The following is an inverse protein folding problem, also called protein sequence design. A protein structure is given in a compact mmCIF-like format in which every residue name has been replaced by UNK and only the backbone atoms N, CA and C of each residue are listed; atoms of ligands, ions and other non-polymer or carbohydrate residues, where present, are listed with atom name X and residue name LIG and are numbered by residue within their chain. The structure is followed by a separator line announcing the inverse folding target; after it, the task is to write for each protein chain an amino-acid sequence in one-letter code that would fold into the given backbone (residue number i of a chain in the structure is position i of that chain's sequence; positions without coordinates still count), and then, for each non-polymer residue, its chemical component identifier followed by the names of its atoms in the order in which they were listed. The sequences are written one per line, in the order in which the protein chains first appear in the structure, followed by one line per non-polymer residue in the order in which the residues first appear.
data_IF_332486159323
#
_entry.id   IF_332486159323
#
_cell.length_a   1.000
_cell.length_b   1.000
_cell.length_c   1.000
_cell.angle_alpha   90.00
_cell.angle_beta   90.00
_cell.angle_gamma   90.00
#
_symmetry.space_group_name_H-M   'P 1'
#
loop_
_entity.id
_entity.type
_entity.pdbx_description
1 polymer ?
#
# COMPACT_ATOMS: atom_id res chain seq x y z
N UNK A 1 8.76 1.75 22.47
CA UNK A 1 8.47 0.42 23.59
C UNK A 1 9.21 0.21 24.72
N UNK A 2 10.62 0.04 24.20
CA UNK A 2 11.81 -0.10 25.15
C UNK A 2 11.76 1.07 26.64
N UNK A 3 12.10 2.13 26.15
CA UNK A 3 11.80 3.31 26.76
C UNK A 3 10.61 2.97 27.60
N UNK A 4 9.37 2.68 27.04
CA UNK A 4 7.85 2.79 28.06
C UNK A 4 7.96 1.93 29.16
N UNK A 5 8.41 0.57 28.38
CA UNK A 5 8.45 -0.37 29.17
C UNK A 5 9.23 -0.16 30.79
N UNK A 6 10.27 0.48 30.50
CA UNK A 6 11.02 0.89 31.34
C UNK A 6 10.63 2.41 32.36
N UNK A 7 10.00 2.96 31.85
CA UNK A 7 9.41 4.12 31.97
C UNK A 7 7.74 3.89 33.14
N UNK A 8 6.70 2.88 32.51
CA UNK A 8 6.05 2.84 33.31
C UNK A 8 5.95 1.58 33.83
N UNK A 9 5.22 0.89 34.43
CA UNK A 9 4.34 -0.34 35.02
C UNK A 9 3.76 -1.00 33.46
N UNK A 10 3.50 -2.31 33.54
CA UNK A 10 2.98 -2.91 32.48
C UNK A 10 1.71 -2.64 32.25
N UNK A 11 1.04 -2.66 33.60
CA UNK A 11 -0.46 -2.54 34.01
C UNK A 11 -0.99 -1.09 33.72
N UNK A 12 -0.20 -0.06 33.64
CA UNK A 12 -0.66 1.26 33.22
C UNK A 12 -0.18 1.41 31.60
N UNK A 13 0.61 0.62 30.91
CA UNK A 13 0.86 0.84 29.51
C UNK A 13 -0.50 -0.53 28.71
N UNK A 14 -1.01 -1.73 29.75
CA UNK A 14 -2.06 -2.19 29.46
C UNK A 14 -3.34 -1.06 28.95
N UNK A 15 -3.79 -0.84 29.83
CA UNK A 15 -4.50 0.50 30.24
C UNK A 15 -4.69 1.26 29.27
N UNK A 16 -3.19 2.42 28.68
CA UNK A 16 -3.15 3.34 27.45
C UNK A 16 -3.08 3.01 26.13
N UNK A 17 -2.83 1.67 26.18
CA UNK A 17 -3.02 0.89 24.57
C UNK A 17 -4.27 0.16 24.47
N UNK A 18 -5.21 0.03 25.38
CA UNK A 18 -6.49 -0.98 25.32
C UNK A 18 -6.06 -2.44 25.04
N UNK A 19 -5.27 -2.87 25.86
CA UNK A 19 -4.70 -3.84 25.00
C UNK A 19 -4.30 -5.23 26.77
N UNK A 20 -4.49 -6.01 27.14
CA UNK A 20 -4.02 -6.40 28.32
C UNK A 20 -2.21 -6.62 28.82
N UNK A 21 -1.70 -7.28 29.77
CA UNK A 21 -0.75 -6.78 30.32
C UNK A 21 0.07 -8.20 29.83
N UNK A 22 -0.30 -8.86 29.44
CA UNK A 22 0.23 -10.26 29.44
C UNK A 22 -0.16 -10.05 27.72
N UNK A 23 -0.89 -9.47 26.97
CA UNK A 23 -0.39 -8.90 25.13
C UNK A 23 1.09 -8.33 24.73
N UNK A 24 1.09 -7.48 26.21
CA UNK A 24 2.18 -6.56 26.01
C UNK A 24 3.50 -7.04 26.47
N UNK A 25 3.21 -8.36 27.19
CA UNK A 25 4.31 -8.80 27.41
C UNK A 25 4.72 -9.90 26.84
N UNK A 26 3.97 -10.56 25.95
CA UNK A 26 4.57 -10.83 24.50
C UNK A 26 4.80 -10.31 23.37
N UNK A 27 4.47 -9.43 23.78
CA UNK A 27 4.82 -8.61 22.03
C UNK A 27 6.27 -8.31 22.61
N UNK A 28 6.36 -7.66 23.91
CA UNK A 28 8.04 -7.69 24.41
C UNK A 28 8.94 -8.46 24.10
N UNK A 29 8.49 -9.58 24.79
CA UNK A 29 9.31 -10.88 24.47
C UNK A 29 9.52 -11.06 22.57
N UNK A 30 8.58 -11.18 22.24
CA UNK A 30 8.30 -11.82 20.50
C UNK A 30 9.85 -10.75 20.07
N UNK A 31 9.52 -9.18 20.57
CA UNK A 31 10.32 -8.04 19.82
C UNK A 31 11.87 -8.15 20.55
N UNK A 32 12.03 -9.44 21.34
CA UNK A 32 13.31 -9.18 22.16
C UNK A 32 13.65 -7.93 23.02
N UNK A 33 12.64 -7.32 23.64
CA UNK A 33 12.67 -5.99 24.32
C UNK A 33 12.71 -6.61 25.46
N UNK A 34 13.67 -6.55 26.42
CA UNK A 34 13.94 -6.62 28.05
C UNK A 34 12.80 -5.79 28.30
N UNK A 35 12.19 -6.55 29.68
CA UNK A 35 11.40 -6.08 30.18
C UNK A 35 11.61 -6.48 32.00
N UNK A 36 10.76 -4.85 33.09
CA UNK A 36 11.85 -5.03 33.96
C UNK A 36 10.82 -6.29 34.55
N UNK A 37 12.21 -7.10 35.47
CA UNK A 37 11.90 -8.35 36.42
C UNK A 37 11.01 -7.69 37.68
N UNK A 38 10.49 -9.08 38.21
CA UNK A 38 9.64 -8.60 39.34
C UNK A 38 9.94 -8.05 40.65
N UNK A 39 9.19 -7.12 40.97
CA UNK A 39 9.54 -6.38 41.96
C UNK A 39 10.62 -5.07 41.48
N UNK A 40 11.46 -5.29 40.25
CA UNK A 40 11.22 -3.64 39.63
C UNK A 40 11.19 -2.22 40.12
N UNK A 41 9.73 -1.85 40.35
CA UNK A 41 9.00 -1.05 40.67
C UNK A 41 9.47 -0.56 42.12
N UNK A 42 9.14 -1.70 42.89
CA UNK A 42 9.19 -1.43 44.70
C UNK A 42 10.55 -1.06 44.82
N UNK A 43 11.86 -1.69 44.13
CA UNK A 43 13.22 -1.53 44.48
C UNK A 43 13.18 0.08 43.93
N UNK A 44 12.91 0.30 42.83
CA UNK A 44 13.09 1.83 42.16
C UNK A 44 12.52 2.38 43.02
N UNK A 45 11.29 2.44 43.84
CA UNK A 45 10.68 3.31 44.60
C UNK A 45 11.68 3.01 45.73
N UNK A 46 11.77 2.58 46.56
CA UNK A 46 13.02 2.63 47.48
C UNK A 46 14.30 3.03 47.40
N UNK A 47 14.57 3.46 46.18
CA UNK A 47 16.11 4.52 46.12
C UNK A 47 16.73 3.27 45.80
N UNK A 48 16.34 1.47 45.73
CA UNK A 48 17.35 0.83 45.34
C UNK A 48 18.24 0.89 43.97
N UNK A 49 19.71 0.47 43.65
CA UNK A 49 19.84 0.48 42.43
C UNK A 49 19.22 -0.52 41.78
N UNK A 50 18.88 -0.66 40.55
CA UNK A 50 18.14 -0.99 39.54
C UNK A 50 19.35 -1.24 38.08
N UNK A 51 18.98 -2.14 37.43
CA UNK A 51 19.88 -2.42 36.17
C UNK A 51 19.19 -2.66 35.29
N UNK A 52 19.29 -1.99 34.06
CA UNK A 52 18.10 -1.96 33.32
C UNK A 52 19.25 -2.26 32.06
N UNK A 53 19.13 -3.25 31.51
CA UNK A 53 19.56 -4.13 30.08
C UNK A 53 19.95 -3.39 29.14
N UNK A 54 20.53 -3.14 27.94
CA UNK A 54 20.62 -2.54 26.74
C UNK A 54 19.40 -3.39 26.27
N UNK A 55 18.87 -2.59 25.23
CA UNK A 55 18.25 -3.56 24.22
C UNK A 55 18.93 -3.98 23.49
N UNK A 56 19.46 -5.29 22.91
CA UNK A 56 19.66 -6.22 21.83
C UNK A 56 19.56 -5.32 20.77
N UNK A 57 20.76 -5.25 19.51
CA UNK A 57 20.24 -5.02 18.49
C UNK A 57 18.91 -6.18 17.92
N UNK A 58 18.38 -5.56 16.92
CA UNK A 58 17.46 -6.96 16.11
C UNK A 58 17.97 -7.35 14.90
N UNK A 59 17.60 -8.52 14.74
CA UNK A 59 17.73 -9.63 13.73
C UNK A 59 17.29 -8.51 12.23
N UNK A 60 18.79 -8.75 11.48
CA UNK A 60 18.48 -8.01 10.12
C UNK A 60 17.33 -8.53 9.72
N UNK A 61 16.49 -7.85 8.81
CA UNK A 61 15.06 -7.90 8.42
C UNK A 61 13.82 -7.78 9.02
N UNK A 62 13.59 -7.60 10.88
CA UNK A 62 13.21 -7.38 11.47
C UNK A 62 12.31 -6.02 11.82
N UNK A 63 11.14 -6.23 11.59
CA UNK A 63 10.44 -4.54 11.91
C UNK A 63 10.54 -4.10 13.38
N UNK A 64 10.99 -2.59 13.17
CA UNK A 64 10.78 -1.91 14.75
C UNK A 64 9.68 -1.85 14.86
N UNK A 65 8.36 -1.97 14.21
CA UNK A 65 7.01 -1.90 14.49
C UNK A 65 6.94 -2.91 15.59
N UNK A 66 6.00 -2.81 17.05
CA UNK A 66 5.43 -3.94 17.58
C UNK A 66 4.09 -3.58 17.25
N UNK A 67 3.07 -3.81 16.88
CA UNK A 67 1.93 -4.04 16.92
C UNK A 67 1.24 -4.59 17.60
N UNK A 68 0.63 -3.61 17.93
CA UNK A 68 -1.00 -4.27 19.28
C UNK A 68 -1.80 -5.12 19.05
N UNK A 69 -2.50 -4.85 17.57
CA UNK A 69 -3.09 -6.21 16.95
C UNK A 69 -2.94 -6.45 16.30
N UNK A 70 -3.77 -7.59 15.83
CA UNK A 70 -3.23 -8.15 14.28
C UNK A 70 -3.78 -7.61 13.07
N UNK A 71 -4.67 -7.12 13.17
CA UNK A 71 -5.45 -5.74 12.32
C UNK A 71 -4.36 -5.06 12.13
N UNK A 72 -3.62 -4.27 12.90
CA UNK A 72 -2.51 -3.30 12.61
C UNK A 72 -1.47 -4.04 11.72
N UNK A 73 -1.01 -5.02 11.85
CA UNK A 73 -0.14 -5.82 11.50
C UNK A 73 -0.87 -6.22 9.88
N UNK A 74 -1.92 -6.44 9.81
CA UNK A 74 -2.16 -7.55 8.41
C UNK A 74 -3.16 -5.78 7.19
N UNK A 75 -2.64 -5.24 8.24
CA UNK A 75 -3.39 -3.73 7.55
C UNK A 75 -2.82 -2.66 6.50
N UNK A 76 -3.41 -3.87 5.36
CA UNK A 76 -2.54 -3.79 4.16
C UNK A 76 -2.84 -2.13 3.65
N UNK A 77 -3.92 -1.86 4.07
CA UNK A 77 -4.86 -0.90 3.57
C UNK A 77 -3.83 0.84 4.07
N UNK A 78 -3.27 0.85 3.97
CA UNK A 78 -3.63 2.74 3.69
C UNK A 78 -4.64 3.16 3.60
N UNK A 79 -6.00 3.01 4.55
CA UNK A 79 -6.84 4.18 4.49
C UNK A 79 -6.34 6.04 4.89
N UNK A 80 -6.15 6.36 3.30
CA UNK A 80 -6.40 7.48 3.22
C UNK A 80 -7.40 8.40 3.66
N UNK A 81 -8.43 8.00 3.70
CA UNK A 81 -9.73 8.90 4.58
C UNK A 81 -9.05 9.22 6.04
N UNK A 82 -8.74 8.39 6.45
CA UNK A 82 -7.63 8.38 8.03
C UNK A 82 -5.92 9.39 8.42
N UNK A 83 -5.61 9.52 7.06
CA UNK A 83 -4.79 10.53 6.89
C UNK A 83 -4.78 11.85 7.92
N UNK A 84 -4.19 12.04 8.56
CA UNK A 84 -4.41 13.69 9.22
C UNK A 84 -3.35 14.49 7.58
N UNK A 85 -3.58 15.28 7.22
CA UNK A 85 -3.32 15.77 5.84
C UNK A 85 -2.36 16.79 6.14
N UNK A 86 -2.44 17.42 7.75
CA UNK A 86 -1.54 18.70 8.04
C UNK A 86 -0.60 18.33 9.10
N UNK A 87 -0.53 16.82 9.49
CA UNK A 87 1.08 16.28 9.95
C UNK A 87 1.92 15.78 8.91
N UNK A 88 3.18 16.40 9.62
CA UNK A 88 4.56 16.09 8.35
C UNK A 88 4.62 14.52 8.06
N UNK A 89 4.93 14.26 7.02
CA UNK A 89 4.94 12.80 6.92
C UNK A 89 6.57 12.52 7.07
N UNK A 90 7.08 11.57 8.62
CA UNK A 90 8.29 11.51 8.43
C UNK A 90 9.27 10.05 8.05
N UNK A 91 10.14 10.11 7.24
CA UNK A 91 11.07 9.67 6.36
C UNK A 91 11.50 8.40 7.47
N UNK A 92 11.63 6.59 7.00
CA UNK A 92 11.53 6.16 8.20
C UNK A 92 13.10 6.52 8.23
N UNK A 93 13.56 6.02 9.50
CA UNK A 93 14.89 6.30 10.49
C UNK A 93 15.41 4.83 10.82
N UNK A 94 16.44 4.42 10.38
CA UNK A 94 17.58 3.33 10.80
C UNK A 94 18.37 3.68 11.50
N UNK A 95 18.04 3.43 13.06
CA UNK A 95 19.03 4.08 13.89
C UNK A 95 20.58 2.94 13.69
N UNK A 96 20.69 1.84 13.32
CA UNK A 96 21.46 1.20 13.36
C UNK A 96 22.43 1.48 11.77
N UNK A 97 23.54 1.15 12.25
CA UNK A 97 24.76 1.23 10.70
C UNK A 97 24.00 -0.51 10.43
N UNK A 98 24.22 -0.52 9.35
CA UNK A 98 24.04 -1.90 8.43
C UNK A 98 25.04 -2.81 8.69
N UNK A 99 26.33 -2.16 8.75
CA UNK A 99 27.60 -3.21 8.57
C UNK A 99 27.77 -3.91 10.28
N UNK A 100 27.47 -3.04 11.55
CA UNK A 100 27.05 -3.43 12.60
C UNK A 100 26.22 -4.73 12.88
N UNK A 101 25.09 -4.10 12.27
CA UNK A 101 23.50 -4.86 12.40
C UNK A 101 24.04 -6.49 11.61
N UNK A 102 24.96 -6.59 10.64
CA UNK A 102 24.88 -7.93 10.10
C UNK A 102 25.76 -8.38 10.85
N UNK A 103 27.17 -7.71 10.96
CA UNK A 103 27.90 -8.63 11.87
C UNK A 103 27.72 -9.78 13.21
N UNK A 104 26.63 -8.59 13.46
CA UNK A 104 26.29 -8.99 15.01
C UNK A 104 25.33 -10.56 14.49
N UNK A 105 24.96 -10.34 13.66
CA UNK A 105 23.71 -11.64 13.08
C UNK A 105 24.89 -12.61 12.45
N UNK A 106 25.42 -12.54 11.64
CA UNK A 106 26.27 -13.52 11.64
C UNK A 106 27.22 -13.84 12.57
N UNK A 107 27.91 -13.21 13.72
CA UNK A 107 28.25 -13.52 14.65
C UNK A 107 27.44 -14.90 15.54
N UNK A 108 26.33 -14.18 15.64
CA UNK A 108 25.07 -15.26 15.99
C UNK A 108 24.71 -16.48 15.45
N UNK A 109 24.60 -16.35 13.65
CA UNK A 109 24.69 -17.72 12.99
C UNK A 109 25.89 -18.58 13.26
N UNK A 110 26.87 -17.95 13.67
CA UNK A 110 28.50 -18.78 13.78
C UNK A 110 28.70 -19.18 12.07
N UNK A 111 30.05 -20.03 12.44
CA UNK A 111 30.68 -20.65 11.07
C UNK A 111 29.44 -21.53 10.64
N UNK A 112 28.83 -21.56 9.49
CA UNK A 112 28.30 -22.56 8.43
C UNK A 112 28.97 -23.61 8.27
N UNK A 113 28.96 -25.05 8.94
CA UNK A 113 29.81 -25.96 8.62
C UNK A 113 28.96 -26.38 7.60
N UNK A 114 29.23 -27.53 6.53
CA UNK A 114 28.61 -28.23 5.12
C UNK A 114 28.47 -29.62 6.11
N UNK A 115 26.88 -30.12 6.33
CA UNK A 115 26.59 -31.47 7.10
C UNK A 115 27.23 -32.29 6.02
N UNK A 116 27.88 -33.88 6.59
CA UNK A 116 27.95 -34.72 6.34
C UNK A 116 27.32 -35.98 5.61
N UNK A 117 26.23 -36.05 5.99
CA UNK A 117 24.62 -36.60 5.54
C UNK A 117 23.33 -36.58 5.99
N UNK A 118 22.63 -36.72 6.00
CA UNK A 118 21.23 -36.34 6.15
C UNK A 118 20.63 -37.20 7.15
N UNK A 119 20.99 -38.00 8.01
CA UNK A 119 20.52 -38.39 9.38
C UNK A 119 19.71 -37.31 10.04
N UNK A 120 19.80 -36.71 10.54
CA UNK A 120 19.52 -35.36 10.81
C UNK A 120 18.66 -33.78 10.02
N UNK A 121 17.90 -34.02 9.54
CA UNK A 121 17.15 -32.94 8.17
C UNK A 121 16.81 -32.46 9.29
N UNK A 122 17.16 -30.52 8.41
CA UNK A 122 15.88 -29.89 8.84
C UNK A 122 14.40 -29.71 8.84
N UNK A 123 14.00 -29.93 10.09
CA UNK A 123 11.96 -30.15 9.77
C UNK A 123 11.71 -29.55 8.16
N UNK A 124 11.96 -28.24 7.25
CA UNK A 124 11.68 -27.80 6.00
C UNK A 124 12.30 -28.38 5.45
N UNK A 125 13.23 -29.18 5.48
CA UNK A 125 13.38 -30.20 4.48
C UNK A 125 12.79 -31.64 4.53
N UNK A 126 12.21 -31.64 5.84
CA UNK A 126 11.67 -33.53 5.89
C UNK A 126 10.25 -33.89 5.09
N UNK A 127 9.77 -32.91 4.94
CA UNK A 127 8.53 -33.00 4.12
C UNK A 127 9.11 -33.52 2.27
N UNK A 128 10.18 -32.72 2.02
CA UNK A 128 10.88 -33.73 0.70
C UNK A 128 11.32 -34.65 0.76
N UNK A 129 12.25 -34.98 1.80
CA UNK A 129 13.32 -36.28 1.93
C UNK A 129 12.08 -37.59 2.15
N UNK A 130 10.94 -36.88 3.02
CA UNK A 130 9.41 -37.88 3.18
C UNK A 130 8.96 -38.39 1.51
N UNK A 131 8.92 -37.38 0.86
CA UNK A 131 8.15 -37.93 -0.34
C UNK A 131 8.94 -38.63 -2.03
N UNK A 132 10.25 -38.18 -1.22
CA UNK A 132 11.27 -38.98 -1.66
C UNK A 132 11.67 -40.16 -1.45
N UNK A 133 11.52 -40.73 -0.62
CA UNK A 133 11.49 -41.82 0.72
C UNK A 133 10.48 -42.67 0.20
N UNK A 134 8.93 -42.26 -0.25
CA UNK A 134 7.81 -42.69 -0.80
C UNK A 134 7.82 -43.26 -1.96
N UNK A 135 8.35 -42.55 -2.84
CA UNK A 135 8.97 -42.66 -4.45
C UNK A 135 9.81 -43.54 -4.79
N UNK A 136 10.89 -43.48 -4.00
CA UNK A 136 11.95 -44.65 -4.06
C UNK A 136 11.55 -46.16 -3.50
N UNK A 137 10.54 -46.35 -2.36
CA UNK A 137 9.55 -47.76 -2.45
C UNK A 137 8.91 -47.96 -3.42
N UNK A 138 8.06 -47.16 -3.82
CA UNK A 138 7.25 -47.34 -4.55
C UNK A 138 7.85 -47.79 -5.90
N UNK A 139 9.25 -47.24 -6.74
CA UNK A 139 10.14 -47.44 -7.82
C UNK A 139 10.58 -49.04 -7.57
N UNK A 140 11.28 -49.28 -6.34
CA UNK A 140 11.56 -50.60 -5.96
C UNK A 140 10.91 -51.64 -5.89
N UNK A 141 9.40 -51.30 -5.04
CA UNK A 141 8.37 -52.15 -5.10
C UNK A 141 7.52 -52.34 -6.59
N UNK A 142 7.46 -51.60 -7.55
CA UNK A 142 6.82 -51.54 -9.07
C UNK A 142 8.39 -51.64 -10.10
N UNK A 143 8.05 -52.73 -10.91
CA UNK A 143 9.02 -52.86 -12.07
C UNK A 143 9.04 -51.32 -12.35
N UNK A 144 10.76 -51.05 -12.94
CA UNK A 144 10.90 -49.39 -12.66
C UNK A 144 10.25 -48.93 -13.78
N UNK A 145 9.32 -48.06 -13.61
CA UNK A 145 8.75 -47.27 -15.10
C UNK A 145 9.14 -45.78 -14.54
N UNK A 146 9.63 -44.96 -14.84
CA UNK A 146 10.58 -43.99 -14.73
C UNK A 146 9.95 -42.22 -14.34
N UNK A 147 8.58 -42.81 -14.24
CA UNK A 147 8.08 -41.78 -13.55
C UNK A 147 8.03 -41.67 -11.81
N UNK A 148 8.52 -43.47 -11.67
CA UNK A 148 8.69 -43.27 -10.23
C UNK A 148 10.14 -43.12 -9.34
N UNK A 149 11.11 -42.91 -10.64
CA UNK A 149 12.46 -42.89 -10.21
C UNK A 149 12.76 -41.88 -9.26
N UNK A 150 13.91 -42.32 -8.03
CA UNK A 150 13.82 -41.39 -7.45
C UNK A 150 14.51 -40.08 -7.90
N UNK A 151 14.35 -38.58 -7.55
CA UNK A 151 15.19 -37.37 -8.22
C UNK A 151 16.39 -37.10 -7.36
N UNK A 152 16.55 -36.90 -6.47
CA UNK A 152 17.77 -37.15 -5.58
C UNK A 152 19.11 -38.30 -5.59
N UNK A 153 19.21 -39.08 -6.18
CA UNK A 153 19.97 -39.94 -5.91
C UNK A 153 21.09 -39.79 -6.51
N UNK A 154 21.29 -39.16 -7.36
CA UNK A 154 22.78 -38.15 -7.96
C UNK A 154 23.39 -37.67 -6.90
N UNK A 155 25.03 -37.93 -6.50
CA UNK A 155 26.17 -37.15 -5.64
C UNK A 155 26.17 -35.60 -5.64
N UNK A 156 25.71 -35.07 -7.35
CA UNK A 156 25.68 -33.65 -6.81
C UNK A 156 24.57 -33.01 -6.28
N UNK A 157 23.23 -34.53 -5.98
CA UNK A 157 21.90 -33.61 -5.60
C UNK A 157 21.65 -34.20 -4.47
N UNK A 158 22.60 -34.85 -3.90
CA UNK A 158 22.48 -35.17 -2.65
C UNK A 158 23.72 -34.34 -1.77
N UNK A 159 24.48 -34.03 -2.47
CA UNK A 159 25.68 -32.66 -2.05
C UNK A 159 24.45 -31.44 -1.81
N UNK A 160 23.69 -30.67 -3.04
CA UNK A 160 22.92 -29.84 -2.58
C UNK A 160 22.23 -29.90 -1.48
N UNK A 161 21.28 -30.85 -1.33
CA UNK A 161 20.62 -31.02 -0.03
C UNK A 161 21.83 -31.23 1.28
N UNK A 162 22.62 -31.86 1.41
CA UNK A 162 23.15 -31.40 2.23
C UNK A 162 23.68 -29.90 2.85
N UNK A 163 24.10 -29.24 1.46
CA UNK A 163 24.61 -27.90 1.84
C UNK A 163 23.48 -27.29 2.09
N UNK A 164 22.08 -27.09 1.42
CA UNK A 164 20.96 -26.84 1.80
C UNK A 164 20.46 -26.92 3.64
N UNK A 165 20.68 -28.17 3.43
CA UNK A 165 19.89 -28.50 5.01
C UNK A 165 20.92 -27.70 5.67
N UNK A 166 22.43 -27.27 5.99
CA UNK A 166 23.49 -26.80 6.46
C UNK A 166 23.12 -25.45 6.66
N UNK A 167 22.48 -24.50 5.49
CA UNK A 167 21.81 -22.94 6.00
C UNK A 167 21.00 -22.97 6.67
N UNK A 168 19.93 -24.04 6.26
CA UNK A 168 18.39 -23.86 7.26
C UNK A 168 18.98 -23.82 8.63
N UNK A 169 19.59 -25.38 9.04
CA UNK A 169 20.35 -24.76 10.49
C UNK A 169 20.92 -24.16 11.16
N UNK A 170 21.97 -23.14 9.88
CA UNK A 170 22.50 -22.24 10.48
C UNK A 170 21.50 -20.75 11.02
N UNK A 171 20.40 -20.63 9.97
CA UNK A 171 19.56 -19.75 10.42
C UNK A 171 18.66 -19.97 11.68
N UNK A 172 18.11 -21.71 11.46
CA UNK A 172 17.66 -21.79 12.84
C UNK A 172 18.43 -21.53 14.39
N UNK A 173 19.31 -21.45 14.27
CA UNK A 173 20.32 -20.84 15.56
C UNK A 173 19.80 -19.49 15.73
N UNK A 174 19.63 -18.91 14.77
CA UNK A 174 19.23 -17.26 15.16
C UNK A 174 17.16 -17.44 15.23
N UNK A 175 16.97 -18.51 15.19
CA UNK A 175 15.08 -18.53 14.98
C UNK A 175 14.46 -17.87 13.98
N UNK A 176 14.86 -17.74 12.80
CA UNK A 176 14.72 -18.46 11.59
C UNK A 176 14.31 -19.28 10.80
N UNK A 177 12.91 -19.28 10.40
CA UNK A 177 12.40 -20.43 9.90
C UNK A 177 12.29 -20.97 8.94
N UNK A 178 13.29 -22.00 8.37
CA UNK A 178 13.42 -22.04 6.96
C UNK A 178 12.64 -23.32 6.06
N UNK A 179 12.16 -23.56 5.15
CA UNK A 179 11.41 -24.58 4.31
C UNK A 179 12.08 -24.54 2.56
N UNK A 180 11.79 -26.06 2.46
CA UNK A 180 12.05 -26.02 1.20
C UNK A 180 10.76 -26.57 0.27
N UNK A 181 10.67 -25.75 -0.60
CA UNK A 181 9.96 -26.36 -1.88
C UNK A 181 9.99 -26.73 -2.70
N UNK A 182 9.66 -28.07 -3.62
CA UNK A 182 9.99 -28.79 -4.26
C UNK A 182 9.03 -28.10 -5.63
N UNK A 183 9.62 -28.06 -6.94
CA UNK A 183 8.93 -26.92 -7.72
C UNK A 183 9.11 -28.17 -8.73
N UNK A 184 7.67 -28.89 -9.28
CA UNK A 184 7.78 -29.91 -10.23
C UNK A 184 7.47 -29.46 -11.45
N UNK A 185 8.15 -29.04 -12.52
CA UNK A 185 7.57 -29.01 -13.91
C UNK A 185 7.87 -29.79 -14.89
N UNK A 186 7.22 -29.35 -16.11
CA UNK A 186 7.45 -30.13 -17.28
C UNK A 186 7.50 -29.18 -18.49
N UNK A 187 8.22 -29.33 -19.09
CA UNK A 187 9.20 -28.77 -20.23
C UNK A 187 9.13 -28.87 -21.62
N UNK A 188 8.58 -28.65 -22.53
CA UNK A 188 8.10 -29.44 -23.50
C UNK A 188 9.39 -29.52 -24.62
N UNK A 189 10.26 -30.22 -25.03
CA UNK A 189 10.89 -30.99 -25.36
C UNK A 189 12.43 -31.40 -24.51
N UNK A 190 12.22 -30.87 -23.45
CA UNK A 190 13.23 -31.29 -22.61
C UNK A 190 12.74 -31.99 -21.09
N UNK A 191 11.57 -32.74 -21.11
CA UNK A 191 11.06 -33.29 -20.55
C UNK A 191 10.36 -33.19 -19.09
N UNK A 192 10.77 -33.82 -17.95
CA UNK A 192 10.04 -33.38 -16.69
C UNK A 192 11.42 -32.94 -15.79
N UNK A 193 11.53 -31.86 -14.82
CA UNK A 193 12.34 -31.31 -14.39
C UNK A 193 12.05 -31.20 -12.71
N UNK A 194 12.64 -30.93 -11.95
CA UNK A 194 12.90 -30.80 -10.36
C UNK A 194 13.61 -29.97 -10.28
N UNK A 195 13.32 -29.28 -9.50
CA UNK A 195 13.75 -28.18 -8.65
C UNK A 195 13.82 -28.28 -7.16
N UNK A 196 14.82 -27.39 -6.33
CA UNK A 196 14.94 -27.38 -4.59
C UNK A 196 14.89 -25.81 -4.84
N UNK A 197 13.94 -25.23 -4.03
CA UNK A 197 14.28 -24.04 -3.88
C UNK A 197 13.64 -23.83 -2.08
N UNK A 198 14.84 -23.14 -1.45
CA UNK A 198 14.77 -23.21 0.13
C UNK A 198 14.27 -21.60 0.28
N UNK A 199 13.39 -21.77 0.90
CA UNK A 199 13.01 -19.99 1.52
C UNK A 199 13.58 -19.95 2.88
N UNK A 200 13.86 -19.12 3.38
CA UNK A 200 14.16 -18.55 5.11
C UNK A 200 13.60 -17.30 5.17
N UNK A 201 13.17 -17.23 6.70
CA UNK A 201 12.35 -15.94 6.77
C UNK A 201 12.92 -15.56 7.93
N UNK A 202 13.75 -14.38 7.30
CA UNK A 202 14.61 -13.63 8.32
C UNK A 202 13.34 -12.16 8.57
N UNK A 203 13.43 -12.25 10.14
CA UNK A 203 12.69 -11.03 10.31
C UNK A 203 11.34 -11.37 9.95
N UNK A 204 10.75 -10.29 8.93
CA UNK A 204 9.60 -9.81 8.35
C UNK A 204 9.86 -10.56 6.68
N UNK A 205 11.19 -10.43 6.18
CA UNK A 205 11.77 -10.62 5.01
C UNK A 205 12.31 -12.00 4.81
N UNK A 206 11.36 -12.62 3.54
CA UNK A 206 11.97 -13.89 2.52
C UNK A 206 13.05 -13.77 1.71
N UNK A 207 14.14 -14.46 1.87
CA UNK A 207 14.75 -14.82 1.28
C UNK A 207 14.92 -16.23 0.94
N UNK A 208 14.96 -16.11 -0.59
CA UNK A 208 15.17 -17.77 -1.57
C UNK A 208 15.88 -17.67 -1.63
N UNK A 209 16.83 -19.19 -1.81
CA UNK A 209 17.98 -19.65 -2.34
C UNK A 209 17.62 -20.83 -3.12
N UNK A 210 18.49 -21.29 -4.55
CA UNK A 210 18.19 -22.59 -5.44
C UNK A 210 19.64 -22.86 -5.89
N UNK A 211 19.80 -24.16 -6.23
CA UNK A 211 20.63 -24.66 -6.71
C UNK A 211 20.44 -24.70 -8.33
N UNK A 212 21.44 -24.31 -9.10
CA UNK A 212 21.18 -23.94 -10.50
C UNK A 212 21.57 -25.14 -11.04
N UNK A 213 20.76 -25.89 -12.00
CA UNK A 213 21.12 -27.49 -12.87
C UNK A 213 21.20 -26.73 -13.65
N UNK A 214 21.82 -27.90 -14.81
CA UNK A 214 21.95 -27.91 -16.16
C UNK A 214 20.88 -28.11 -16.72
N UNK A 215 20.05 -29.27 -16.01
CA UNK A 215 18.60 -29.58 -17.09
C UNK A 215 17.59 -28.55 -16.77
N UNK A 216 17.37 -27.45 -16.28
CA UNK A 216 16.81 -26.79 -16.02
C UNK A 216 16.49 -25.42 -17.45
N UNK A 217 15.80 -26.02 -18.21
CA UNK A 217 15.34 -24.80 -19.33
C UNK A 217 15.47 -23.38 -19.31
N UNK A 218 14.66 -23.23 -18.19
CA UNK A 218 14.76 -21.75 -17.39
C UNK A 218 16.07 -21.34 -17.63
N UNK A 219 17.07 -22.21 -17.11
CA UNK A 219 18.35 -21.85 -16.37
C UNK A 219 19.62 -22.02 -17.35
N UNK A 220 19.39 -22.53 -18.43
CA UNK A 220 20.40 -22.82 -19.49
C UNK A 220 20.66 -21.58 -20.15
N UNK A 221 20.48 -20.84 -20.64
CA UNK A 221 20.74 -19.18 -20.83
C UNK A 221 21.70 -19.01 -19.76
N UNK A 222 21.69 -19.05 -18.15
CA UNK A 222 22.74 -18.80 -17.41
C UNK A 222 23.20 -19.86 -16.62
N UNK A 223 23.55 -21.28 -17.14
CA UNK A 223 23.71 -22.05 -16.90
C UNK A 223 25.64 -22.25 -16.54
N UNK A 224 26.22 -22.73 -15.20
CA UNK A 224 27.42 -22.52 -15.07
C UNK A 224 28.08 -23.47 -16.19
N UNK A 225 28.90 -23.70 -16.51
CA UNK A 225 29.91 -24.46 -17.56
C UNK A 225 29.55 -26.02 -16.76
N UNK A 226 29.38 -27.20 -17.54
CA UNK A 226 29.26 -28.69 -16.95
C UNK A 226 30.00 -29.19 -16.21
N UNK A 227 29.29 -29.33 -14.61
CA UNK A 227 29.93 -29.98 -13.52
C UNK A 227 30.53 -29.40 -12.26
N UNK A 228 29.89 -27.30 -12.92
CA UNK A 228 30.03 -26.80 -11.88
C UNK A 228 28.87 -26.71 -10.86
N UNK A 229 28.85 -26.88 -9.50
CA UNK A 229 27.33 -26.59 -8.71
C UNK A 229 27.64 -25.00 -8.62
N UNK A 230 26.01 -24.26 -8.80
CA UNK A 230 26.33 -22.90 -8.47
C UNK A 230 25.00 -22.48 -7.45
N UNK A 231 24.90 -22.27 -6.18
CA UNK A 231 24.21 -21.50 -5.34
C UNK A 231 23.79 -20.31 -5.92
N UNK A 232 22.60 -19.93 -5.82
CA UNK A 232 21.75 -18.86 -5.94
C UNK A 232 20.81 -18.26 -5.06
N UNK A 233 21.57 -17.11 -4.84
CA UNK A 233 20.17 -16.50 -3.94
C UNK A 233 19.41 -15.44 -4.46
N UNK A 234 18.32 -15.52 -4.23
CA UNK A 234 17.21 -14.65 -5.58
C UNK A 234 17.28 -13.40 -4.71
N UNK A 235 17.72 -12.02 -5.83
CA UNK A 235 18.17 -10.97 -4.73
C UNK A 235 16.75 -9.63 -5.75
N UNK A 236 15.98 -10.09 -6.55
CA UNK A 236 14.98 -9.58 -7.12
C UNK A 236 15.57 -8.53 -8.49
N UNK A 237 15.22 -6.81 -7.28
CA UNK A 237 15.64 -5.89 -7.96
C UNK A 237 17.05 -5.73 -8.23
N UNK A 238 17.68 -6.26 -7.37
CA UNK A 238 19.31 -5.98 -7.15
C UNK A 238 20.03 -6.61 -7.90
N UNK A 239 19.87 -7.91 -8.75
CA UNK A 239 20.14 -8.98 -9.55
C UNK A 239 20.71 -10.43 -8.42
N UNK A 240 20.92 -11.40 -9.01
CA UNK A 240 20.53 -12.74 -8.32
C UNK A 240 22.40 -12.54 -7.89
N UNK A 241 22.70 -13.17 -6.51
CA UNK A 241 23.90 -13.35 -6.05
C UNK A 241 24.32 -14.66 -5.93
N UNK A 242 25.29 -15.39 -6.87
CA UNK A 242 25.43 -16.81 -7.37
C UNK A 242 26.95 -16.88 -6.44
N UNK A 243 27.07 -18.66 -5.99
CA UNK A 243 28.39 -18.76 -5.65
C UNK A 243 28.65 -19.78 -5.84
N UNK A 244 29.47 -20.53 -6.55
CA UNK A 244 29.82 -21.33 -7.46
C UNK A 244 31.33 -21.98 -6.96
N UNK A 245 31.81 -23.27 -7.31
CA UNK A 245 32.70 -24.05 -6.87
C UNK A 245 33.80 -23.40 -7.94
N UNK A 246 34.88 -22.93 -6.94
CA UNK A 246 36.01 -22.26 -7.26
C UNK A 246 37.21 -23.00 -7.34
N UNK A 247 38.49 -23.24 -7.83
CA UNK A 247 39.63 -24.15 -7.84
C UNK A 247 40.05 -23.47 -6.39
N UNK A 248 40.27 -24.84 -5.40
CA UNK A 248 40.83 -24.12 -4.09
C UNK A 248 39.56 -23.71 -2.74
N UNK A 249 38.19 -23.44 -3.58
CA UNK A 249 37.26 -22.95 -2.85
C UNK A 249 35.45 -23.80 -3.17
N UNK A 250 35.55 -24.83 -2.68
CA UNK A 250 34.17 -25.44 -2.74
C UNK A 250 32.99 -24.63 -2.13
N UNK A 251 31.98 -24.59 -2.56
CA UNK A 251 30.68 -23.74 -2.02
C UNK A 251 30.66 -24.37 -0.25
N UNK A 252 31.05 -25.29 0.20
CA UNK A 252 31.05 -26.06 1.69
C UNK A 252 32.00 -24.80 2.34
N UNK A 253 32.65 -24.43 1.62
CA UNK A 253 34.23 -23.45 2.71
C UNK A 253 33.11 -21.81 2.24
N UNK A 254 31.96 -21.94 1.23
CA UNK A 254 31.68 -19.93 0.80
C UNK A 254 30.40 -20.19 2.09
N UNK A 255 29.49 -21.28 2.81
CA UNK A 255 28.26 -21.35 3.45
C UNK A 255 28.12 -20.27 4.24
N UNK A 256 29.45 -19.78 5.03
CA UNK A 256 29.40 -18.40 6.01
C UNK A 256 29.08 -17.14 5.19
N UNK A 257 29.49 -17.21 3.94
CA UNK A 257 29.77 -16.02 3.35
C UNK A 257 28.19 -15.90 2.87
N UNK A 258 27.39 -17.09 1.74
CA UNK A 258 25.97 -17.22 1.71
C UNK A 258 25.07 -16.58 2.42
N UNK A 259 26.04 -17.08 3.90
CA UNK A 259 24.24 -16.37 5.02
C UNK A 259 24.69 -15.47 5.17
N UNK A 260 25.93 -15.04 5.42
CA UNK A 260 26.01 -13.58 6.12
C UNK A 260 25.24 -12.25 4.60
N UNK A 261 24.98 -12.76 3.38
CA UNK A 261 24.81 -12.23 2.04
C UNK A 261 23.26 -12.29 1.97
N UNK A 262 22.37 -13.58 2.67
CA UNK A 262 21.65 -13.66 2.92
C UNK A 262 21.14 -12.68 4.31
N UNK A 263 21.43 -12.29 4.93
CA UNK A 263 21.25 -11.30 6.10
C UNK A 263 21.38 -10.21 5.80
N UNK A 264 22.33 -9.69 5.06
CA UNK A 264 22.13 -8.59 4.09
C UNK A 264 21.01 -7.78 3.19
N UNK A 265 21.13 -9.36 2.57
CA UNK A 265 19.97 -9.15 1.63
C UNK A 265 18.28 -8.52 2.25
N UNK A 266 18.33 -9.37 3.37
CA UNK A 266 16.87 -9.26 4.41
C UNK A 266 16.82 -7.68 4.79
N UNK A 267 18.27 -7.17 5.29
CA UNK A 267 17.50 -5.47 6.04
C UNK A 267 17.77 -4.94 4.56
N UNK A 268 18.60 -5.10 3.37
CA UNK A 268 18.95 -4.44 2.38
C UNK A 268 17.11 -4.20 1.97
N UNK A 269 16.33 -4.85 1.77
CA UNK A 269 14.95 -5.60 1.73
C UNK A 269 14.19 -4.53 2.33
N UNK A 270 13.89 -4.61 3.66
CA UNK A 270 13.47 -4.19 4.63
C UNK A 270 13.14 -2.71 4.60
N UNK A 271 14.44 -2.00 4.59
CA UNK A 271 14.88 -0.32 4.39
C UNK A 271 14.16 -0.02 2.72
N UNK A 272 14.43 -0.86 2.06
CA UNK A 272 14.21 -0.26 0.56
C UNK A 272 12.17 -0.62 0.77
N UNK A 273 11.36 -1.59 0.94
CA UNK A 273 10.22 -1.40 1.31
C UNK A 273 9.65 -0.35 2.07
N UNK A 274 10.36 -0.21 3.21
CA UNK A 274 9.98 1.21 3.95
C UNK A 274 10.13 2.40 3.82
N UNK A 275 11.36 2.78 2.88
CA UNK A 275 11.29 3.98 1.79
C UNK A 275 10.01 3.48 0.58
N UNK A 276 10.17 2.83 -0.32
CA UNK A 276 9.08 2.82 -1.23
C UNK A 276 7.24 2.84 -0.40
N UNK A 277 7.37 2.57 0.37
CA UNK A 277 5.96 3.43 1.29
C UNK A 277 5.86 4.06 1.89
N UNK A 278 7.03 5.02 1.99
CA UNK A 278 7.08 6.14 2.45
C UNK A 278 6.93 7.03 0.90
N UNK A 279 7.38 7.11 -0.26
CA UNK A 279 7.75 7.45 -0.88
C UNK A 279 6.18 7.56 -1.73
N UNK A 280 5.75 6.71 -1.85
CA UNK A 280 3.80 5.95 -2.13
C UNK A 280 3.03 7.06 -1.18
N UNK A 281 3.41 7.24 -0.26
CA UNK A 281 2.32 8.28 0.71
C UNK A 281 2.89 9.57 0.71
N UNK A 282 3.80 9.69 0.19
CA UNK A 282 4.25 11.18 -0.11
C UNK A 282 3.30 11.62 -2.10
N UNK A 283 3.79 10.48 -2.44
CA UNK A 283 3.21 10.61 -3.70
C UNK A 283 1.40 10.97 -3.79
N UNK A 284 0.80 9.89 -3.22
CA UNK A 284 -0.90 9.82 -2.90
C UNK A 284 -1.55 11.21 -2.03
N UNK A 285 -0.66 11.75 -1.33
CA UNK A 285 -0.37 13.08 -0.12
C UNK A 285 -0.85 14.28 -0.94
N UNK A 286 0.17 13.93 -2.06
CA UNK A 286 0.57 15.05 -3.04
C UNK A 286 -0.51 14.97 -3.90
N UNK A 287 -1.34 14.11 -4.71
CA UNK A 287 -2.33 14.19 -5.37
C UNK A 287 -3.82 14.67 -4.86
N UNK A 288 -3.54 14.19 -3.45
CA UNK A 288 -4.44 14.39 -2.64
C UNK A 288 -5.06 15.82 -2.54
N UNK A 289 -3.80 16.62 -2.24
CA UNK A 289 -4.00 17.80 -2.08
C UNK A 289 -4.17 18.77 -3.32
N UNK A 290 -3.53 18.25 -4.37
CA UNK A 290 -3.91 19.11 -5.80
C UNK A 290 -5.16 18.56 -6.31
N UNK A 291 -5.90 17.80 -5.72
CA UNK A 291 -7.46 17.21 -6.19
C UNK A 291 -8.19 18.41 -5.47
N UNK A 292 -7.93 18.34 -3.84
CA UNK A 292 -8.56 19.84 -3.40
C UNK A 292 -8.57 20.91 -3.48
N UNK A 293 -7.42 21.33 -4.21
CA UNK A 293 -7.27 22.83 -4.83
C UNK A 293 -7.97 22.77 -6.36
N UNK A 294 -7.83 21.58 -7.24
CA UNK A 294 -8.47 21.92 -8.11
C UNK A 294 -10.03 21.78 -8.09
N UNK A 295 -10.63 21.09 -7.32
CA UNK A 295 -11.88 21.47 -6.65
C UNK A 295 -12.37 22.57 -5.92
N UNK A 296 -11.70 23.05 -5.31
CA UNK A 296 -11.60 24.77 -4.74
C UNK A 296 -11.36 25.60 -6.15
N UNK A 297 -10.67 25.49 -6.85
CA UNK A 297 -11.21 26.73 -7.87
C UNK A 297 -12.19 26.38 -9.04
N UNK A 298 -12.50 25.30 -9.33
CA UNK A 298 -14.04 24.46 -9.73
C UNK A 298 -15.20 25.07 -9.12
N UNK A 299 -14.99 25.08 -7.94
CA UNK A 299 -16.26 25.59 -7.36
C UNK A 299 -16.39 27.14 -6.57
N UNK A 300 -15.52 27.62 -7.53
CA UNK A 300 -15.28 29.46 -7.70
C UNK A 300 -15.58 29.49 -8.52
N UNK A 301 -15.29 28.79 -9.94
CA UNK A 301 -15.43 29.13 -11.26
C UNK A 301 -17.23 29.23 -11.59
N UNK A 302 -17.65 27.77 -10.99
CA UNK A 302 -19.13 28.09 -10.74
C UNK A 302 -19.53 28.55 -10.02
N UNK A 303 -19.66 29.03 -9.31
CA UNK A 303 -19.80 30.24 -8.34
C UNK A 303 -20.13 31.74 -9.20
N UNK A 304 -18.65 31.91 -9.58
CA UNK A 304 -18.49 33.40 -11.12
C UNK A 304 -19.53 32.98 -11.97
N UNK A 305 -19.06 31.76 -12.38
CA UNK A 305 -20.32 31.68 -13.93
C UNK A 305 -21.71 31.59 -13.25
N UNK A 306 -21.80 31.36 -12.51
CA UNK A 306 -24.15 31.43 -11.72
C UNK A 306 -24.02 32.67 -11.42
N UNK A 307 -22.86 33.52 -11.26
CA UNK A 307 -23.61 35.60 -10.66
C UNK A 307 -23.67 35.58 -11.81
N UNK A 308 -22.65 36.00 -13.02
CA UNK A 308 -22.61 35.92 -14.47
C UNK A 308 -23.61 36.01 -15.32
N UNK A 309 -24.54 34.12 -15.31
CA UNK A 309 -25.48 33.96 -15.74
C UNK A 309 -26.69 35.11 -15.30
N UNK A 310 -26.79 35.01 -13.21
CA UNK A 310 -27.85 35.77 -12.82
C UNK A 310 -27.67 37.29 -13.43
N UNK A 311 -26.82 37.82 -13.86
CA UNK A 311 -26.64 38.90 -13.94
C UNK A 311 -27.15 39.10 -15.40
N UNK A 312 -27.03 38.38 -16.34
CA UNK A 312 -27.61 38.03 -17.65
C UNK A 312 -29.13 38.18 -18.21
N UNK A 313 -29.42 37.36 -16.81
CA UNK A 313 -30.97 36.86 -16.76
C UNK A 313 -31.65 38.03 -16.26
N UNK A 314 -31.12 38.81 -15.17
CA UNK A 314 -31.97 40.09 -14.77
C UNK A 314 -31.43 41.26 -15.97
N UNK A 315 -30.97 41.49 -16.91
CA UNK A 315 -30.63 42.50 -17.90
C UNK A 315 -31.91 41.75 -19.43
N UNK A 316 -31.76 40.63 -19.57
CA UNK A 316 -33.26 39.73 -20.52
C UNK A 316 -34.22 40.24 -19.70
N UNK A 317 -34.56 40.20 -18.44
CA UNK A 317 -36.09 39.76 -17.78
C UNK A 317 -36.44 41.77 -18.12
N UNK A 318 -34.88 42.81 -18.12
CA UNK A 318 -35.59 43.84 -17.57
C UNK A 318 -36.14 44.39 -19.26
N UNK A 319 -35.12 43.99 -20.19
CA UNK A 319 -35.05 44.27 -21.36
C UNK A 319 -36.71 43.91 -21.61
N UNK A 320 -37.22 42.93 -21.65
CA UNK A 320 -38.75 42.25 -21.77
C UNK A 320 -39.71 42.98 -21.55
N UNK A 321 -38.98 43.60 -19.73
CA UNK A 321 -40.63 44.61 -19.41
C UNK A 321 -40.68 45.70 -20.45
N UNK A 322 -39.26 46.44 -20.65
CA UNK A 322 -39.50 47.58 -21.37
C UNK A 322 -39.85 47.49 -22.29
N UNK A 323 -39.25 46.31 -23.36
CA UNK A 323 -40.20 46.50 -24.57
C UNK A 323 -41.80 46.11 -24.28
N UNK A 324 -42.47 45.20 -23.46
CA UNK A 324 -43.42 45.22 -23.08
C UNK A 324 -44.52 46.47 -22.85
N UNK A 325 -43.99 47.33 -22.06
CA UNK A 325 -44.46 48.40 -22.08
C UNK A 325 -44.33 49.47 -22.85
N UNK A 326 -43.11 49.67 -23.39
CA UNK A 326 -42.94 50.53 -24.82
C UNK A 326 -44.04 49.83 -25.68
N UNK A 327 -44.49 48.81 -26.25
CA UNK A 327 -45.31 48.40 -26.86
C UNK A 327 -47.04 48.23 -26.50
N UNK A 328 -47.06 48.57 -24.94
CA UNK A 328 -48.19 48.66 -24.60
C UNK A 328 -48.90 50.82 -25.17
N UNK A 329 -47.73 51.28 -24.56
CA UNK A 329 -47.80 52.99 -25.02
C UNK A 329 -48.13 53.05 -26.64
N UNK A 330 -47.24 52.60 -27.63
CA UNK A 330 -47.06 52.79 -29.20
C UNK A 330 -49.00 52.07 -29.20
N UNK A 331 -49.43 50.92 -28.50
CA UNK A 331 -51.08 50.56 -29.22
C UNK A 331 -51.57 51.70 -28.68
N UNK A 332 -51.65 52.56 -26.90
CA UNK A 332 -52.62 53.16 -26.40
C UNK A 332 -52.79 54.59 -27.55
N UNK A 333 -51.19 55.09 -28.24
CA UNK A 333 -51.13 55.97 -29.10
C UNK A 333 -51.75 55.78 -30.15
N UNK A 334 -51.46 54.31 -30.48
CA UNK A 334 -52.78 54.06 -31.95
C UNK A 334 -54.25 54.43 -32.26
N UNK A 335 -54.38 54.18 -30.33
CA UNK A 335 -56.06 53.90 -29.79
C UNK A 335 -56.27 55.62 -30.20
N UNK A 336 -55.28 56.66 -29.85
CA UNK A 336 -55.46 58.23 -29.72
C UNK A 336 -55.49 58.70 -31.02
N UNK A 337 -54.79 58.26 -31.86
CA UNK A 337 -54.47 58.37 -33.51
C UNK A 337 -56.18 57.96 -34.08
N UNK A 338 -56.40 57.02 -33.81
CA UNK A 338 -57.64 56.77 -34.37
C UNK A 338 -58.59 57.35 -34.10
N UNK A 339 -58.87 57.75 -32.73
CA UNK A 339 -59.93 59.02 -32.08
C UNK A 339 -59.71 59.92 -32.53
N UNK A 340 -59.07 60.44 -33.19
CA UNK A 340 -58.57 61.91 -33.80
C UNK A 340 -59.04 61.89 -35.32
N UNK A 341 -59.24 60.76 -35.61
CA UNK A 341 -59.52 60.61 -37.31
C UNK A 341 -60.58 61.28 -37.46
N UNK A 342 -61.00 62.50 -38.86
CA UNK A 342 -62.22 62.83 -38.94
C UNK A 342 -63.31 61.50 -39.27
N UNK A 343 -62.98 60.66 -39.77
CA UNK A 343 -64.14 59.33 -39.69
C UNK A 343 -64.40 58.81 -38.88
N UNK A 344 -64.33 58.81 -37.63
CA UNK A 344 -64.37 58.31 -36.34
C UNK A 344 -66.19 59.03 -35.89
N UNK A 345 -66.44 59.83 -36.75
CA UNK A 345 -67.89 60.48 -36.23
C UNK A 345 -68.70 60.03 -37.11
N UNK A 346 -69.75 59.95 -36.31
CA UNK A 346 -71.32 59.13 -37.02
C UNK A 346 -71.76 57.58 -37.03
N UNK A 347 -71.85 56.78 -37.84
CA UNK A 347 -72.44 55.67 -38.29
C UNK A 347 -70.87 54.72 -37.78
N UNK A 348 -70.07 55.28 -37.64
CA UNK A 348 -68.83 54.22 -36.97
C UNK A 348 -68.34 54.39 -35.29
N UNK A 349 -69.10 55.38 -34.64
CA UNK A 349 -68.83 55.41 -33.34
C UNK A 349 -69.10 53.74 -32.38
N UNK A 350 -69.93 53.39 -32.73
CA UNK A 350 -70.58 52.40 -32.07
C UNK A 350 -69.53 51.06 -32.37
N UNK A 351 -68.95 50.58 -33.39
CA UNK A 351 -67.79 49.66 -33.94
C UNK A 351 -66.28 50.37 -33.07
N UNK A 352 -66.11 51.71 -33.33
CA UNK A 352 -64.54 52.45 -32.58
C UNK A 352 -64.85 52.28 -31.23
N UNK A 353 -65.91 52.15 -30.89
CA UNK A 353 -66.04 52.38 -29.03
C UNK A 353 -65.40 50.50 -28.52
N UNK A 354 -66.25 49.78 -29.42
CA UNK A 354 -66.03 48.10 -28.79
C UNK A 354 -64.35 48.12 -29.35
N UNK A 355 -64.02 48.10 -30.43
CA UNK A 355 -62.27 48.16 -30.92
C UNK A 355 -61.74 48.90 -30.03
N UNK A 356 -62.19 49.77 -29.42
CA UNK A 356 -61.21 50.78 -28.03
C UNK A 356 -61.29 50.40 -27.46
N UNK A 357 -61.91 49.56 -26.27
CA UNK A 357 -61.96 48.72 -25.33
C UNK A 357 -61.50 47.53 -25.79
N UNK A 358 -61.34 46.94 -26.43
CA UNK A 358 -60.67 45.26 -26.83
C UNK A 358 -59.21 45.74 -26.84
N UNK A 359 -58.95 47.14 -27.91
CA UNK A 359 -58.01 47.07 -28.10
C UNK A 359 -56.59 48.15 -26.67
N UNK A 360 -57.15 48.79 -25.84
CA UNK A 360 -57.22 49.19 -24.32
C UNK A 360 -56.69 47.76 -23.19
N UNK A 361 -57.92 46.93 -23.49
CA UNK A 361 -57.54 45.95 -22.73
C UNK A 361 -56.74 45.00 -22.87
N UNK A 362 -56.40 45.23 -24.59
CA UNK A 362 -54.91 44.18 -24.45
C UNK A 362 -53.80 45.10 -24.54
N UNK A 363 -53.82 46.25 -24.61
CA UNK A 363 -52.37 46.99 -23.87
C UNK A 363 -52.31 46.83 -23.11
N UNK A 364 -53.41 47.10 -21.77
CA UNK A 364 -53.33 47.06 -20.13
C UNK A 364 -52.93 45.23 -19.46
N UNK A 365 -52.67 44.55 -20.80
CA UNK A 365 -52.92 43.58 -20.44
C UNK A 365 -51.32 43.03 -20.61
N UNK A 366 -50.67 43.37 -21.86
CA UNK A 366 -49.71 43.39 -21.51
C UNK A 366 -48.64 44.10 -20.90
N UNK A 367 -48.62 45.80 -20.84
CA UNK A 367 -47.99 46.48 -19.86
C UNK A 367 -47.83 45.95 -18.24
N UNK A 368 -46.56 45.91 -17.68
CA UNK A 368 -46.21 45.44 -16.68
C UNK A 368 -46.18 46.76 -15.97
N UNK A 369 -46.60 47.76 -16.46
CA UNK A 369 -47.15 48.77 -14.93
C UNK A 369 -48.40 49.00 -14.56
N UNK A 370 -49.18 48.29 -15.62
CA UNK A 370 -50.51 48.40 -14.83
C UNK A 370 -50.92 47.37 -13.83
N UNK A 371 -50.03 46.21 -13.59
CA UNK A 371 -49.92 45.50 -12.53
C UNK A 371 -49.53 45.79 -11.29
N UNK A 372 -49.35 44.92 -9.93
CA UNK A 372 -48.60 45.61 -8.92
C UNK A 372 -47.26 45.58 -9.00
N UNK A 373 -46.66 46.90 -9.08
CA UNK A 373 -45.76 47.21 -8.84
C UNK A 373 -44.19 46.50 -8.22
N UNK A 374 -44.86 45.84 -7.19
CA UNK A 374 -43.81 44.91 -6.41
C UNK A 374 -43.35 43.69 -7.42
N UNK A 375 -43.99 43.28 -8.53
CA UNK A 375 -43.85 42.37 -9.45
C UNK A 375 -42.67 42.95 -10.29
N UNK A 376 -42.57 44.03 -10.67
CA UNK A 376 -41.67 44.70 -11.27
C UNK A 376 -40.32 44.71 -10.47
N UNK A 377 -40.59 45.48 -9.49
CA UNK A 377 -38.77 44.92 -8.29
C UNK A 377 -38.47 43.92 -8.01
N UNK A 378 -39.30 43.18 -7.93
CA UNK A 378 -39.55 41.64 -7.68
C UNK A 378 -38.75 40.83 -8.56
N UNK A 379 -38.90 40.93 -10.13
CA UNK A 379 -38.08 40.14 -11.66
C UNK A 379 -36.46 40.83 -11.43
N UNK A 380 -36.08 41.77 -10.29
CA UNK A 380 -34.90 42.14 -10.19
C UNK A 380 -34.34 41.81 -9.26
N UNK A 381 -33.94 41.12 -9.08
CA UNK A 381 -33.42 40.10 -7.70
C UNK A 381 -31.92 40.33 -7.38
N UNK A 382 -31.21 40.43 -6.11
CA UNK A 382 -29.52 40.30 -5.96
C UNK A 382 -29.74 38.94 -6.27
N UNK A 383 -28.33 38.61 -6.73
CA UNK A 383 -27.68 36.78 -6.51
C UNK A 383 -27.62 37.23 -4.75
N UNK A 384 -28.51 35.73 -4.29
CA UNK A 384 -28.33 34.85 -2.87
C UNK A 384 -26.78 35.62 -2.57
N UNK A 385 -26.23 35.80 -1.61
CA UNK A 385 -25.19 35.90 -0.92
C UNK A 385 -25.70 34.16 -0.29
N UNK A 386 -24.47 34.00 -0.43
CA UNK A 386 -24.27 32.21 0.67
C UNK A 386 -23.90 32.59 1.48
N UNK A 387 -24.49 32.20 2.55
CA UNK A 387 -24.31 32.34 4.08
C UNK A 387 -22.63 31.46 4.31
N UNK A 388 -21.85 32.32 4.82
CA UNK A 388 -20.00 31.70 4.88
C UNK A 388 -20.63 30.31 5.92
#
# INVERSE_FOLDING_TARGET
MYQLVWAEPRTALAKRFGISDVAIAKHCRNAKIPMPPPGYWARKASGKRVIQPALPLRLPGQTYRVFATDEDRYGYGYDSRKEDLNSALEPPRFHEPLELLIADAVKQVGKVQACKDLENPHPGLGRVLASERRRRETWEAQKPHDYYRPYFDGPVLQRQLRLMNSLLWAFERIQCKGEVISMDGWVHGFGQFHSLRARVCIGSTHVAFEFLEPSNPKAIKRAPPTGVTTLRVAANSSGDLDWCDQPGCKLEKQLTAVAAAMLELAETRLRRNAMDIYERRVELRQAMLRAIEAKKEDDEERRLAAIEQHHRDNRDRLRKLASEHQSAREIRSLVEAVRMHPECSGSNLASFVEWEREVLAFADSIDPVTGPIERIIASYSKYPETPQ
#
